data_IF_026883962582
#
_entry.id   IF_026883962582
#
_cell.length_a   1.000
_cell.length_b   1.000
_cell.length_c   1.000
_cell.angle_alpha   90.00
_cell.angle_beta   90.00
_cell.angle_gamma   90.00
#
_symmetry.space_group_name_H-M   'P 1'
#
loop_
_entity.id
_entity.type
_entity.pdbx_description
1 polymer ?
#
# COMPACT_ATOMS: atom_id res chain seq x y z
N UNK A 1 -71.86 -23.86 -10.97
CA UNK A 1 -70.56 -23.75 -11.17
C UNK A 1 -70.25 -24.05 -12.37
N UNK A 2 -70.25 -23.02 -13.69
CA UNK A 2 -69.55 -23.48 -14.92
C UNK A 2 -68.18 -22.38 -15.02
N UNK A 3 -67.55 -23.44 -15.80
CA UNK A 3 -65.85 -22.66 -15.76
C UNK A 3 -66.06 -21.85 -16.77
N UNK A 4 -65.62 -20.84 -16.76
CA UNK A 4 -65.29 -19.78 -17.57
C UNK A 4 -63.83 -20.21 -17.88
N UNK A 5 -64.60 -20.63 -19.42
CA UNK A 5 -63.02 -20.79 -20.78
C UNK A 5 -62.58 -19.61 -21.26
N UNK A 6 -61.28 -19.08 -20.84
CA UNK A 6 -60.52 -18.39 -21.08
C UNK A 6 -60.46 -18.27 -22.70
N UNK A 7 -60.29 -17.02 -23.57
CA UNK A 7 -60.18 -16.64 -24.98
C UNK A 7 -58.79 -17.27 -25.67
N UNK A 8 -59.06 -17.82 -26.65
CA UNK A 8 -57.79 -18.27 -27.14
C UNK A 8 -56.51 -17.19 -27.05
N UNK A 9 -56.69 -16.19 -27.55
CA UNK A 9 -55.95 -15.02 -27.25
C UNK A 9 -54.91 -15.31 -26.41
N UNK A 10 -55.54 -15.17 -25.57
CA UNK A 10 -54.77 -14.87 -23.88
C UNK A 10 -54.10 -16.01 -23.75
N UNK A 11 -54.25 -17.55 -24.34
CA UNK A 11 -53.27 -18.42 -24.36
C UNK A 11 -52.30 -18.17 -24.89
N UNK A 12 -52.36 -17.55 -26.46
CA UNK A 12 -51.44 -17.28 -27.04
C UNK A 12 -50.16 -16.36 -26.80
N UNK A 13 -50.74 -14.95 -25.61
CA UNK A 13 -49.86 -14.37 -25.13
C UNK A 13 -49.19 -14.76 -23.67
N UNK A 14 -49.51 -15.54 -23.10
CA UNK A 14 -48.74 -16.18 -21.95
C UNK A 14 -47.50 -17.64 -22.43
N UNK A 15 -47.88 -17.83 -23.51
CA UNK A 15 -46.78 -18.57 -24.30
C UNK A 15 -45.41 -17.78 -24.51
N UNK A 16 -45.56 -16.57 -25.09
CA UNK A 16 -44.96 -15.39 -25.35
C UNK A 16 -43.94 -15.00 -24.38
N UNK A 17 -44.35 -15.61 -23.18
CA UNK A 17 -43.45 -15.14 -21.49
C UNK A 17 -42.29 -15.93 -21.58
N UNK A 18 -42.68 -17.26 -22.21
CA UNK A 18 -41.52 -18.64 -21.75
C UNK A 18 -40.71 -18.19 -22.58
N UNK A 19 -39.54 -17.64 -22.74
CA UNK A 19 -38.33 -17.43 -22.95
C UNK A 19 -37.49 -18.34 -21.92
N UNK A 20 -36.41 -19.99 -22.53
CA UNK A 20 -35.44 -20.53 -21.66
C UNK A 20 -34.84 -19.48 -21.01
N UNK A 21 -35.17 -19.06 -20.23
CA UNK A 21 -33.30 -18.81 -19.24
C UNK A 21 -32.37 -19.60 -19.72
N UNK A 22 -31.54 -19.12 -20.11
CA UNK A 22 -30.02 -20.36 -20.27
C UNK A 22 -29.77 -19.40 -18.83
N UNK A 23 -28.91 -20.34 -18.04
CA UNK A 23 -28.80 -19.82 -16.44
C UNK A 23 -27.46 -19.90 -16.94
N UNK A 24 -26.59 -19.08 -17.17
CA UNK A 24 -25.22 -18.91 -17.15
C UNK A 24 -24.71 -18.42 -16.04
N UNK A 25 -23.95 -19.60 -15.16
CA UNK A 25 -23.23 -19.24 -13.98
C UNK A 25 -21.97 -18.63 -14.46
N UNK A 26 -22.99 -17.60 -13.72
CA UNK A 26 -21.99 -16.13 -13.67
C UNK A 26 -20.70 -16.93 -12.68
N UNK A 27 -19.09 -17.10 -13.74
CA UNK A 27 -18.18 -17.49 -12.67
C UNK A 27 -17.49 -15.89 -12.26
N UNK A 28 -17.93 -16.25 -10.81
CA UNK A 28 -17.48 -14.79 -10.30
C UNK A 28 -15.72 -14.32 -10.80
N UNK A 29 -15.61 -13.28 -11.94
CA UNK A 29 -14.53 -13.22 -12.35
C UNK A 29 -14.03 -12.26 -11.27
N UNK A 30 -14.72 -11.55 -10.68
CA UNK A 30 -14.34 -10.07 -9.55
C UNK A 30 -13.24 -10.76 -8.75
N UNK A 31 -13.40 -12.61 -8.00
CA UNK A 31 -12.13 -13.14 -6.99
C UNK A 31 -11.33 -13.35 -8.40
N UNK A 32 -10.97 -14.08 -9.07
CA UNK A 32 -10.05 -14.11 -10.03
C UNK A 32 -9.30 -12.63 -10.10
N UNK A 33 -10.43 -11.63 -10.58
CA UNK A 33 -9.50 -10.32 -11.19
C UNK A 33 -8.86 -9.82 -9.79
N UNK A 34 -8.80 -10.33 -8.66
CA UNK A 34 -8.10 -9.61 -7.47
C UNK A 34 -7.11 -10.82 -6.68
N UNK A 35 -6.92 -11.51 -7.76
CA UNK A 35 -5.94 -12.85 -7.05
C UNK A 35 -4.38 -12.39 -7.50
N UNK A 36 -3.77 -12.50 -6.05
CA UNK A 36 -2.09 -12.14 -6.15
C UNK A 36 -1.73 -12.13 -7.16
N UNK A 37 -0.80 -11.38 -7.98
CA UNK A 37 -0.10 -11.17 -8.61
C UNK A 37 1.28 -11.04 -8.18
N UNK A 38 2.57 -11.32 -9.34
CA UNK A 38 4.09 -11.61 -9.01
C UNK A 38 4.67 -9.88 -9.84
N UNK A 39 5.17 -9.16 -8.83
CA UNK A 39 6.36 -8.27 -9.40
C UNK A 39 7.31 -8.43 -8.72
N UNK A 40 8.50 -8.57 -9.63
CA UNK A 40 9.60 -9.08 -9.14
C UNK A 40 10.00 -9.88 -8.41
N UNK A 41 10.36 -9.81 -6.98
CA UNK A 41 10.51 -10.76 -5.50
C UNK A 41 9.16 -10.54 -4.37
N UNK A 42 7.74 -9.57 -5.00
CA UNK A 42 6.88 -9.15 -4.39
C UNK A 42 6.29 -9.57 -4.97
N UNK A 43 4.92 -10.33 -4.00
CA UNK A 43 3.16 -10.82 -4.20
C UNK A 43 2.62 -9.75 -3.81
N UNK A 44 1.79 -9.26 -5.14
CA UNK A 44 1.15 -8.39 -4.75
C UNK A 44 -0.41 -8.96 -4.62
N UNK A 45 -0.71 -8.44 -3.24
CA UNK A 45 -2.68 -8.74 -3.47
C UNK A 45 -2.80 -7.86 -2.31
N UNK A 46 -4.32 -7.87 -2.34
CA UNK A 46 -4.69 -6.94 -1.20
C UNK A 46 -4.54 -6.62 0.54
N UNK A 47 -4.04 -5.34 0.64
CA UNK A 47 -4.50 -4.37 0.23
C UNK A 47 -3.72 -3.49 -1.02
N UNK A 48 -2.73 -4.08 -1.16
CA UNK A 48 -1.98 -3.52 -2.37
C UNK A 48 -2.74 -4.14 -3.68
N UNK A 49 -2.60 -3.08 -4.73
CA UNK A 49 -3.30 -3.44 -5.98
C UNK A 49 -2.39 -3.29 -7.17
N UNK A 50 -1.90 -4.13 -8.34
CA UNK A 50 -0.96 -3.81 -9.30
C UNK A 50 -2.02 -3.16 -10.28
N UNK A 51 -1.10 -1.81 -10.71
CA UNK A 51 -1.84 -0.93 -11.66
C UNK A 51 -1.70 -1.65 -12.99
N UNK A 52 -2.51 -2.05 -13.67
CA UNK A 52 -2.81 -2.65 -14.97
C UNK A 52 -2.78 -4.59 -14.85
N UNK A 53 -3.06 -4.82 -13.95
CA UNK A 53 -3.30 -6.32 -13.51
C UNK A 53 -4.20 -6.39 -12.51
N UNK A 54 -4.37 -5.70 -11.69
CA UNK A 54 -5.77 -5.82 -10.96
C UNK A 54 -7.25 -4.51 -11.10
N UNK A 55 -7.94 -4.50 -10.87
CA UNK A 55 -8.67 -3.37 -11.16
C UNK A 55 -8.90 -2.59 -9.56
N UNK A 56 -9.29 -1.42 -10.06
CA UNK A 56 -8.28 -0.74 -8.97
C UNK A 56 -9.60 -0.58 -7.33
N UNK A 57 -10.55 -1.56 -7.46
CA UNK A 57 -11.16 -1.71 -6.49
C UNK A 57 -10.75 -3.24 -5.48
N UNK A 58 -10.02 -3.53 -6.18
CA UNK A 58 -8.69 -5.03 -5.27
C UNK A 58 -8.26 -4.72 -4.37
N UNK A 59 -8.26 -3.17 -4.14
CA UNK A 59 -7.13 -2.59 -2.94
C UNK A 59 -7.19 -1.25 -2.74
N UNK A 60 -6.29 -0.32 -1.72
CA UNK A 60 -6.66 0.69 -1.32
C UNK A 60 -6.21 2.04 -2.25
N UNK A 61 -6.50 2.90 -2.65
CA UNK A 61 -6.06 4.15 -3.97
C UNK A 61 -4.65 4.17 -3.20
N UNK A 62 -4.33 4.57 -1.50
CA UNK A 62 -2.73 4.83 -1.67
C UNK A 62 -2.15 3.66 -1.59
N UNK A 63 -2.53 2.32 -2.07
CA UNK A 63 -1.48 0.96 -2.52
C UNK A 63 -1.68 0.84 -3.70
N UNK A 64 -1.75 1.52 -4.14
CA UNK A 64 -1.48 1.02 -5.73
C UNK A 64 0.11 1.14 -6.06
N UNK A 65 0.07 -0.45 -6.85
CA UNK A 65 1.57 -0.02 -7.26
C UNK A 65 2.12 -0.35 -8.63
N UNK A 66 3.29 0.27 -8.77
CA UNK A 66 3.66 0.28 -10.24
C UNK A 66 5.03 -0.67 -10.35
N UNK A 67 5.08 -1.38 -11.32
CA UNK A 67 6.01 -2.62 -11.53
C UNK A 67 6.57 -2.26 -12.81
N UNK A 68 8.07 -1.84 -12.53
CA UNK A 68 9.19 -1.53 -14.31
C UNK A 68 9.23 -3.15 -14.29
N UNK A 69 10.26 -2.74 -15.48
CA UNK A 69 10.36 -3.65 -16.36
C UNK A 69 11.89 -4.48 -16.01
N UNK A 70 12.32 -3.42 -14.78
CA UNK A 70 13.14 -4.77 -13.92
C UNK A 70 12.54 -5.03 -12.58
N UNK A 71 11.39 -5.09 -12.35
CA UNK A 71 10.95 -5.60 -11.18
C UNK A 71 10.96 -5.01 -10.34
N UNK A 72 11.59 -3.69 -9.94
CA UNK A 72 11.08 -3.13 -9.00
C UNK A 72 10.09 -2.68 -8.66
N UNK A 73 9.08 -2.33 -7.33
CA UNK A 73 7.89 -2.29 -7.05
C UNK A 73 7.96 -0.57 -6.54
N UNK A 74 6.75 0.11 -6.66
CA UNK A 74 6.73 1.81 -6.33
C UNK A 74 5.59 1.64 -6.03
N UNK A 75 5.59 2.70 -5.24
CA UNK A 75 3.77 2.99 -4.22
C UNK A 75 3.49 4.21 -5.72
N UNK A 76 2.62 4.32 -6.59
CA UNK A 76 1.96 5.12 -7.71
C UNK A 76 1.43 6.93 -6.87
N UNK A 77 1.13 6.37 -5.58
CA UNK A 77 -0.33 7.28 -5.12
C UNK A 77 0.64 8.32 -4.30
N UNK A 78 2.07 8.61 -4.31
CA UNK A 78 2.43 8.81 -2.69
C UNK A 78 3.18 10.42 -3.90
N UNK A 79 3.24 11.24 -2.73
CA UNK A 79 4.07 12.64 -3.30
C UNK A 79 5.44 12.38 -3.17
N UNK A 80 5.84 11.21 -2.66
CA UNK A 80 7.79 10.84 -2.84
C UNK A 80 7.35 9.66 -3.18
N UNK A 81 8.80 8.92 -3.64
CA UNK A 81 8.93 8.04 -4.71
C UNK A 81 9.32 7.01 -3.72
N UNK A 82 7.99 6.16 -3.36
CA UNK A 82 8.37 4.76 -2.10
C UNK A 82 8.90 3.80 -3.43
N UNK A 83 9.76 3.25 -2.97
CA UNK A 83 10.07 1.84 -3.35
C UNK A 83 9.90 0.56 -2.41
N UNK A 84 9.16 -0.01 -2.70
CA UNK A 84 8.62 -1.67 -1.95
C UNK A 84 9.90 -2.43 -2.31
N UNK A 85 10.20 -2.72 -0.54
CA UNK A 85 11.33 -3.82 -0.22
C UNK A 85 10.82 -4.85 -0.29
N UNK A 86 9.54 -5.22 1.32
CA UNK A 86 8.90 -6.42 1.33
C UNK A 86 7.47 -6.34 2.19
N UNK A 87 6.79 -7.28 2.49
CA UNK A 87 5.39 -6.86 2.49
C UNK A 87 5.26 -8.21 3.47
N UNK A 88 4.67 -8.01 4.50
CA UNK A 88 4.29 -9.25 5.66
C UNK A 88 2.66 -8.64 5.99
N UNK A 89 1.81 -9.67 5.41
CA UNK A 89 0.58 -9.62 5.11
C UNK A 89 0.55 -9.98 6.67
N UNK A 90 1.09 -11.48 7.31
CA UNK A 90 0.64 -11.80 8.18
C UNK A 90 0.95 -10.42 9.97
N UNK A 91 1.93 -9.61 9.60
CA UNK A 91 2.14 -8.64 10.31
C UNK A 91 1.26 -7.38 10.16
N UNK A 92 0.62 -7.22 9.00
CA UNK A 92 -0.03 -6.24 8.02
C UNK A 92 0.81 -4.70 7.88
N UNK A 93 2.02 -5.17 7.71
CA UNK A 93 3.43 -4.19 7.61
C UNK A 93 4.29 -4.56 6.14
N UNK A 94 4.73 -3.67 5.79
CA UNK A 94 5.87 -3.70 4.61
C UNK A 94 7.01 -2.82 4.85
N UNK A 95 7.67 -2.69 4.11
CA UNK A 95 9.23 -1.36 4.14
C UNK A 95 8.98 -0.88 3.00
N UNK A 96 9.27 0.08 2.96
CA UNK A 96 9.80 1.28 1.90
C UNK A 96 10.94 1.87 2.53
N UNK A 97 11.62 2.11 0.85
CA UNK A 97 12.78 3.26 0.98
C UNK A 97 12.23 4.64 0.24
N UNK A 98 12.01 5.48 0.54
CA UNK A 98 12.13 6.73 -0.03
C UNK A 98 13.44 7.14 -1.55
N UNK A 99 13.35 6.78 -2.58
CA UNK A 99 14.18 6.93 -3.53
C UNK A 99 14.69 8.26 -3.89
N UNK A 100 13.84 8.94 -3.36
CA UNK A 100 13.93 10.77 -3.64
C UNK A 100 15.40 10.99 -1.77
N UNK A 101 15.09 10.74 -1.22
CA UNK A 101 16.52 10.86 -0.34
C UNK A 101 17.72 9.78 0.04
N UNK A 102 17.95 9.05 -1.10
CA UNK A 102 18.82 8.08 -1.07
C UNK A 102 20.09 8.30 -2.05
N UNK A 103 20.02 9.92 -2.10
CA UNK A 103 21.05 11.20 -2.49
C UNK A 103 22.51 11.19 -1.30
N UNK A 104 21.61 11.10 -0.27
CA UNK A 104 22.17 11.32 1.12
C UNK A 104 22.41 12.23 0.96
N UNK A 105 21.53 13.53 0.54
CA UNK A 105 21.23 14.66 0.97
C UNK A 105 20.65 15.15 2.40
N UNK A 106 21.25 15.58 3.31
CA UNK A 106 20.68 16.05 4.51
C UNK A 106 20.04 17.36 4.48
N UNK A 107 19.28 17.27 3.86
CA UNK A 107 18.40 18.58 3.28
C UNK A 107 16.96 18.32 4.59
N UNK A 108 16.91 19.66 5.73
CA UNK A 108 15.80 18.61 7.06
C UNK A 108 14.82 18.87 6.17
N UNK A 109 14.55 20.34 5.41
CA UNK A 109 13.21 20.19 4.78
C UNK A 109 12.37 19.24 3.78
N UNK A 110 13.52 18.25 3.31
CA UNK A 110 12.99 17.00 3.02
C UNK A 110 12.42 16.40 3.66
N UNK A 111 13.15 15.77 4.95
CA UNK A 111 12.39 14.84 5.89
C UNK A 111 11.14 14.50 6.57
N UNK A 112 10.42 16.02 6.85
CA UNK A 112 9.38 16.83 7.38
C UNK A 112 8.26 16.15 6.43
N UNK A 113 8.29 15.99 5.04
CA UNK A 113 7.09 15.27 3.93
C UNK A 113 7.33 14.02 4.43
N UNK A 114 8.70 13.08 3.87
CA UNK A 114 9.07 11.78 3.48
C UNK A 114 8.00 10.44 4.51
N UNK A 115 7.00 11.03 5.51
CA UNK A 115 6.77 9.98 6.02
C UNK A 115 4.75 10.25 5.33
N UNK A 116 4.59 10.94 4.71
CA UNK A 116 2.88 11.29 4.58
C UNK A 116 2.96 10.42 2.95
N UNK A 117 2.00 9.26 3.27
CA UNK A 117 1.46 8.91 2.24
C UNK A 117 -0.53 9.26 2.39
N UNK A 118 -0.39 10.28 1.99
CA UNK A 118 -1.78 11.15 1.76
C UNK A 118 -2.77 10.13 1.46
N UNK A 119 -2.94 9.33 0.70
CA UNK A 119 -4.28 8.25 0.36
C UNK A 119 -3.94 6.90 0.80
N UNK A 120 -3.08 6.57 1.77
CA UNK A 120 -3.17 5.19 2.50
C UNK A 120 -3.95 5.33 3.61
N UNK A 121 -4.59 4.42 4.29
CA UNK A 121 -5.20 3.98 5.54
C UNK A 121 -4.15 4.37 6.68
N UNK A 122 -2.81 4.48 6.51
CA UNK A 122 -1.88 4.82 7.84
C UNK A 122 -2.20 6.30 8.47
N UNK A 123 -2.63 5.97 9.87
CA UNK A 123 -2.22 7.71 10.91
C UNK A 123 -1.06 7.29 11.22
N UNK A 124 -0.04 8.48 11.42
CA UNK A 124 0.84 8.57 12.35
C UNK A 124 -0.03 8.19 13.71
N UNK A 125 0.50 7.28 14.67
CA UNK A 125 0.12 6.90 15.88
C UNK A 125 0.97 7.97 16.51
N UNK A 126 -0.05 8.85 17.45
CA UNK A 126 0.62 9.57 18.76
C UNK A 126 1.35 8.79 19.55
N UNK A 127 1.98 7.26 19.07
CA UNK A 127 2.95 6.59 20.03
C UNK A 127 3.83 6.63 19.33
N UNK A 128 3.65 7.20 17.79
CA UNK A 128 5.35 7.15 17.21
C UNK A 128 5.92 8.64 17.47
N UNK A 129 7.37 8.13 18.28
CA UNK A 129 7.85 8.91 18.75
C UNK A 129 8.73 10.10 18.01
N UNK A 130 8.85 11.27 18.29
CA UNK A 130 9.55 12.26 17.88
C UNK A 130 11.14 11.63 17.29
N UNK A 131 11.15 11.84 16.01
CA UNK A 131 12.54 11.39 15.47
C UNK A 131 13.38 12.64 15.08
N UNK A 132 14.65 12.75 15.68
CA UNK A 132 15.33 14.12 15.36
C UNK A 132 16.71 13.85 14.65
N UNK A 133 16.97 14.58 13.77
CA UNK A 133 18.32 14.55 13.07
C UNK A 133 18.88 15.41 13.04
N UNK A 134 20.07 15.03 13.84
CA UNK A 134 21.51 15.44 14.00
C UNK A 134 22.53 15.68 13.34
N UNK A 135 22.76 16.87 12.53
CA UNK A 135 23.99 16.78 11.75
C UNK A 135 25.22 17.82 12.11
N UNK A 136 26.01 17.88 11.63
CA UNK A 136 27.56 18.44 12.08
C UNK A 136 27.91 18.45 13.12
N UNK A 137 27.69 17.22 14.67
CA UNK A 137 27.81 16.75 15.71
C UNK A 137 29.38 17.08 15.61
N UNK A 138 29.49 18.26 16.50
CA UNK A 138 31.63 18.16 16.48
C UNK A 138 31.94 17.05 17.68
N UNK A 139 30.99 16.78 18.48
CA UNK A 139 31.30 15.83 20.07
C UNK A 139 31.51 14.57 19.46
N UNK A 140 33.22 13.67 19.58
CA UNK A 140 33.32 12.64 19.30
C UNK A 140 32.66 11.69 20.76
N UNK A 141 31.65 11.55 21.05
CA UNK A 141 30.68 10.70 21.83
C UNK A 141 31.48 9.03 21.49
N UNK A 142 32.47 8.29 22.57
CA UNK A 142 33.35 7.06 22.04
C UNK A 142 32.15 6.32 22.09
N UNK A 143 30.58 5.91 23.06
CA UNK A 143 29.76 5.76 23.12
C UNK A 143 28.30 5.98 23.11
N UNK A 144 27.74 5.51 21.95
CA UNK A 144 25.98 6.21 21.48
C UNK A 144 25.76 5.11 22.25
N UNK A 145 24.00 6.53 22.35
CA UNK A 145 23.19 5.74 23.20
C UNK A 145 22.59 4.83 22.12
N UNK A 146 21.54 3.00 22.78
CA UNK A 146 21.33 2.44 21.94
C UNK A 146 20.13 3.45 20.86
N UNK A 147 19.40 4.51 21.66
CA UNK A 147 18.70 5.05 20.79
C UNK A 147 18.83 6.05 19.64
N UNK A 148 20.54 6.18 18.93
CA UNK A 148 20.94 6.73 18.05
C UNK A 148 21.48 5.88 16.99
N UNK A 149 21.09 6.27 15.41
CA UNK A 149 21.64 5.39 13.99
C UNK A 149 22.47 6.77 13.60
N UNK A 150 23.50 6.39 13.68
CA UNK A 150 24.24 6.83 12.38
C UNK A 150 23.97 7.05 11.24
N UNK A 151 24.03 8.01 10.71
CA UNK A 151 22.77 8.59 9.43
C UNK A 151 24.18 9.03 8.26
N UNK A 152 24.52 8.58 7.33
CA UNK A 152 25.94 8.94 6.19
C UNK A 152 25.11 10.08 5.45
N UNK A 153 25.36 11.74 5.81
CA UNK A 153 24.76 12.60 4.79
C UNK A 153 25.85 12.75 4.12
N UNK A 154 25.77 12.72 2.78
CA UNK A 154 26.94 13.15 1.88
C UNK A 154 27.85 14.82 1.51
N UNK A 155 28.83 14.19 1.57
CA UNK A 155 29.92 15.19 1.51
C UNK A 155 30.60 15.32 3.09
N UNK A 156 31.11 14.73 3.59
CA UNK A 156 32.14 15.26 5.04
C UNK A 156 31.76 15.87 6.09
N UNK A 157 30.33 15.42 6.64
CA UNK A 157 29.53 14.88 7.70
C UNK A 157 30.07 14.43 8.56
N UNK A 158 31.11 13.79 9.25
CA UNK A 158 31.11 12.57 9.71
C UNK A 158 30.61 12.17 11.07
N UNK A 159 29.76 12.95 11.47
CA UNK A 159 29.23 12.97 13.06
C UNK A 159 28.13 13.49 12.60
N UNK A 160 26.82 12.72 11.63
CA UNK A 160 25.40 12.85 11.75
C UNK A 160 24.53 11.37 12.27
N UNK A 161 23.42 11.88 13.06
CA UNK A 161 22.45 10.74 13.69
C UNK A 161 21.12 11.09 13.85
N UNK A 162 20.67 10.01 13.54
CA UNK A 162 19.02 9.89 14.31
C UNK A 162 18.98 9.42 15.30
N UNK A 163 17.74 10.17 16.15
CA UNK A 163 17.60 9.97 17.18
C UNK A 163 16.03 9.50 17.51
N UNK A 164 15.74 8.51 18.06
CA UNK A 164 14.31 8.32 18.81
C UNK A 164 14.28 9.04 19.94
N UNK A 165 12.93 9.92 20.23
CA UNK A 165 12.84 10.48 21.22
C UNK A 165 11.79 10.04 22.41
N UNK A 166 11.91 10.13 24.09
CA UNK A 166 11.35 9.24 24.97
C UNK A 166 11.40 7.94 24.99
N UNK A 167 11.61 7.92 26.56
CA UNK A 167 11.77 6.68 27.28
C UNK A 167 10.72 5.25 27.13
N UNK A 168 11.39 4.31 27.10
CA UNK A 168 10.86 3.08 27.38
C UNK A 168 9.90 2.80 28.26
N UNK A 169 8.76 2.07 28.44
CA UNK A 169 8.03 1.52 29.36
C UNK A 169 7.59 0.16 28.51
N UNK A 170 8.26 -0.79 28.39
CA UNK A 170 7.55 -2.08 28.06
C UNK A 170 6.82 -2.57 29.40
N UNK A 171 5.46 -2.72 28.26
CA UNK A 171 4.32 -3.11 29.19
C UNK A 171 3.32 -3.92 28.15
N UNK A 172 3.24 -5.58 28.39
CA UNK A 172 2.41 -6.41 27.65
C UNK A 172 0.85 -5.89 27.20
#
# INVERSE_FOLDING_TARGET
MQPSLLPPVAVLLLALFVSPTTTVAAMNTSNLACAPALCGNLSISYPFWLAGTHPPECGYKGFQVTCDKQGSVSLANSYWRYQLRDIFYENSSFIVTNVDLSGGSCSVDLFFNSSDLSLSPFSISSKNQELFFLYDCHRQERQLPRSWAPVSCGNNSPNSFALLGKGYTVTL
#
